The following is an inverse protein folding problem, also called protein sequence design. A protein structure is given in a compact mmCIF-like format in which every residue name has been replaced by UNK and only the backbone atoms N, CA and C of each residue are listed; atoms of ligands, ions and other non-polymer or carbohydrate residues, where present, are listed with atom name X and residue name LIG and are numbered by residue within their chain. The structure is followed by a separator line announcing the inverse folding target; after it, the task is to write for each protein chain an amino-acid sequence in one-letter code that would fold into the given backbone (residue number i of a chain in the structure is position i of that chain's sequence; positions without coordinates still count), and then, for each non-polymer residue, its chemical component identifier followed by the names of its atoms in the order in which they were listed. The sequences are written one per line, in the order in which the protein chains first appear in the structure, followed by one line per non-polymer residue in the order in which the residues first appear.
data_IF_249207444096
#
_entry.id   IF_249207444096
#
_cell.length_a   1.000
_cell.length_b   1.000
_cell.length_c   1.000
_cell.angle_alpha   90.00
_cell.angle_beta   90.00
_cell.angle_gamma   90.00
#
_symmetry.space_group_name_H-M   'P 1'
#
loop_
_entity.id
_entity.type
_entity.pdbx_description
1 polymer ?
#
# COMPACT_ATOMS: atom_id res chain seq x y z
N UNK A 1 -10.62 -2.70 -19.65
CA UNK A 1 -10.91 -2.51 -18.52
C UNK A 1 -11.19 -1.42 -18.06
N UNK A 2 -11.85 -1.48 -17.07
CA UNK A 2 -12.52 -0.62 -16.12
C UNK A 2 -11.75 0.13 -15.45
N UNK A 3 -11.26 1.41 -15.13
CA UNK A 3 -10.38 1.57 -14.00
C UNK A 3 -11.38 1.88 -12.79
N UNK A 4 -10.63 1.79 -11.63
CA UNK A 4 -11.12 1.98 -10.23
C UNK A 4 -11.78 3.01 -10.27
N UNK A 5 -10.91 3.99 -10.48
CA UNK A 5 -11.70 5.39 -10.34
C UNK A 5 -13.16 5.77 -11.26
N UNK A 6 -13.07 5.06 -12.60
CA UNK A 6 -14.82 5.60 -12.81
C UNK A 6 -15.79 4.90 -12.17
N UNK A 7 -15.22 3.52 -11.96
CA UNK A 7 -16.13 2.51 -11.26
C UNK A 7 -16.36 3.27 -9.59
N UNK A 8 -15.69 3.38 -9.28
CA UNK A 8 -16.09 4.21 -8.05
C UNK A 8 -17.24 5.34 -8.39
N UNK A 9 -16.61 6.61 -9.47
CA UNK A 9 -17.52 7.51 -9.68
C UNK A 9 -18.87 7.32 -10.45
N UNK A 10 -18.93 6.09 -11.10
CA UNK A 10 -20.08 5.65 -11.69
C UNK A 10 -20.78 5.38 -10.07
N UNK A 11 -20.43 4.32 -9.07
CA UNK A 11 -20.84 4.05 -8.39
C UNK A 11 -21.37 5.16 -7.35
N UNK A 12 -21.06 6.11 -7.09
CA UNK A 12 -20.95 7.75 -6.50
C UNK A 12 -22.22 8.30 -7.30
N UNK A 13 -22.44 8.18 -8.00
CA UNK A 13 -23.79 8.56 -8.86
C UNK A 13 -25.07 7.72 -8.81
N UNK A 14 -25.05 6.32 -8.59
CA UNK A 14 -25.64 5.16 -8.69
C UNK A 14 -26.96 5.57 -7.57
N UNK A 15 -28.38 4.72 -7.64
CA UNK A 15 -29.38 5.16 -7.02
C UNK A 15 -29.08 4.44 -5.54
N UNK A 16 -28.32 3.71 -5.46
CA UNK A 16 -28.34 2.74 -4.67
C UNK A 16 -27.60 3.23 -3.46
N UNK A 17 -28.45 2.78 -1.93
CA UNK A 17 -28.53 3.51 -0.58
C UNK A 17 -27.15 2.40 -0.28
N UNK A 18 -26.26 3.46 0.73
CA UNK A 18 -25.39 3.38 1.29
C UNK A 18 -25.51 2.69 2.43
N UNK A 19 -25.63 1.48 2.38
CA UNK A 19 -25.93 0.87 4.31
C UNK A 19 -24.79 0.06 4.42
N UNK A 20 -23.29 -0.19 3.90
CA UNK A 20 -21.84 -0.53 3.93
C UNK A 20 -21.56 0.47 5.36
N UNK A 21 -20.41 0.79 5.85
CA UNK A 21 -19.63 1.45 5.96
C UNK A 21 -18.80 2.26 4.74
N UNK A 22 -18.38 3.38 5.25
CA UNK A 22 -18.32 4.35 6.19
C UNK A 22 -19.92 4.93 6.80
N UNK A 23 -19.97 5.79 7.90
CA UNK A 23 -20.79 6.59 8.88
C UNK A 23 -21.57 7.49 7.97
N UNK A 24 -20.92 8.40 7.59
CA UNK A 24 -21.42 9.36 6.67
C UNK A 24 -22.34 9.43 5.34
N UNK A 25 -22.84 7.86 5.25
CA UNK A 25 -24.15 7.93 3.91
C UNK A 25 -23.92 8.37 3.48
N UNK A 26 -22.98 9.24 2.06
CA UNK A 26 -23.05 10.13 1.22
C UNK A 26 -23.38 11.38 1.56
N UNK A 27 -23.66 11.60 2.90
CA UNK A 27 -24.45 13.05 4.06
C UNK A 27 -23.49 14.25 3.63
N UNK A 28 -23.54 14.88 2.06
CA UNK A 28 -22.74 16.42 2.13
C UNK A 28 -23.42 17.39 3.19
N UNK A 29 -24.51 17.65 3.71
CA UNK A 29 -24.58 18.30 4.59
C UNK A 29 -23.50 18.72 6.39
N UNK A 30 -22.58 18.10 6.10
CA UNK A 30 -22.03 18.25 7.81
C UNK A 30 -20.81 19.04 7.24
N UNK A 31 -19.96 19.21 5.94
CA UNK A 31 -18.55 19.74 5.70
C UNK A 31 -18.42 19.79 4.50
N UNK A 32 -17.40 20.66 4.56
CA UNK A 32 -16.39 20.94 2.99
C UNK A 32 -16.32 20.17 1.97
N UNK A 33 -16.17 20.88 0.99
CA UNK A 33 -16.79 20.52 -0.03
C UNK A 33 -15.55 19.76 -0.76
N UNK A 34 -14.63 19.25 -0.29
CA UNK A 34 -13.24 18.19 -0.56
C UNK A 34 -13.22 16.90 0.26
N UNK A 35 -14.25 16.30 0.72
CA UNK A 35 -14.33 15.15 0.62
C UNK A 35 -15.44 14.34 0.02
N UNK A 36 -14.65 13.35 -0.87
CA UNK A 36 -15.20 12.60 -1.41
C UNK A 36 -15.90 11.25 -1.28
N UNK A 37 -16.78 11.48 0.16
CA UNK A 37 -17.89 10.64 0.51
C UNK A 37 -18.25 9.52 -0.37
N UNK A 38 -18.76 10.02 -1.61
CA UNK A 38 -19.64 9.57 -2.69
C UNK A 38 -18.70 8.24 -3.11
N UNK A 39 -17.28 8.23 -3.35
CA UNK A 39 -16.42 7.20 -3.89
C UNK A 39 -15.79 6.81 -2.85
N UNK A 40 -15.80 6.81 -1.01
CA UNK A 40 -15.83 6.11 0.11
C UNK A 40 -16.23 5.11 0.25
N UNK A 41 -15.99 3.89 0.15
CA UNK A 41 -16.50 2.63 0.18
C UNK A 41 -16.06 1.39 1.17
N UNK A 42 -16.53 0.60 1.66
CA UNK A 42 -15.65 -0.89 1.99
C UNK A 42 -16.05 -1.88 0.74
N UNK A 43 -15.35 -2.69 1.11
CA UNK A 43 -15.58 -4.30 0.78
C UNK A 43 -17.18 -4.85 0.28
N UNK A 44 -17.47 -4.09 -0.81
CA UNK A 44 -19.15 -4.27 -1.09
C UNK A 44 -19.03 -5.06 -2.92
N UNK A 45 -19.92 -5.97 -3.15
CA UNK A 45 -20.40 -6.46 -4.37
C UNK A 45 -19.81 -5.62 -5.79
N UNK A 46 -18.78 -6.27 -6.02
CA UNK A 46 -17.88 -5.74 -7.46
C UNK A 46 -16.97 -4.91 -7.49
N UNK A 47 -16.65 -4.54 -5.87
CA UNK A 47 -15.36 -3.48 -5.58
C UNK A 47 -13.83 -4.47 -5.41
N UNK A 48 -14.11 -5.75 -4.87
CA UNK A 48 -13.04 -6.58 -4.59
C UNK A 48 -12.81 -6.54 -3.37
N UNK A 49 -11.71 -7.14 -2.61
CA UNK A 49 -10.94 -6.70 -1.83
C UNK A 49 -9.35 -6.88 -1.20
N UNK A 50 -9.15 -6.11 -1.06
CA UNK A 50 -7.91 -5.55 -0.96
C UNK A 50 -6.42 -6.70 -0.58
N UNK A 51 -6.83 -7.39 0.47
CA UNK A 51 -6.10 -8.39 0.97
C UNK A 51 -6.43 -10.33 0.29
N UNK A 52 -7.21 -9.67 -0.56
CA UNK A 52 -7.36 -10.78 -1.38
C UNK A 52 -8.00 -10.74 -2.54
N UNK A 53 -7.02 -9.86 -3.55
CA UNK A 53 -7.28 -9.16 -4.94
C UNK A 53 -7.48 -10.06 -5.90
N UNK A 54 -8.94 -10.57 -6.09
CA UNK A 54 -9.36 -11.39 -7.38
C UNK A 54 -9.82 -10.38 -8.32
N UNK A 55 -10.22 -9.51 -8.48
CA UNK A 55 -11.25 -8.29 -9.50
C UNK A 55 -10.28 -6.82 -9.90
N UNK A 56 -11.11 -6.04 -10.02
CA UNK A 56 -10.84 -4.93 -10.46
C UNK A 56 -9.10 -4.38 -9.57
N UNK A 57 -9.12 -4.40 -8.05
CA UNK A 57 -7.78 -4.27 -7.49
C UNK A 57 -6.94 -5.11 -8.13
N UNK A 58 -7.17 -6.36 -8.50
CA UNK A 58 -5.76 -6.91 -8.75
C UNK A 58 -5.44 -6.65 -10.09
N UNK A 59 -6.80 -6.14 -10.99
CA UNK A 59 -6.50 -5.17 -12.55
C UNK A 59 -5.90 -3.75 -12.44
N UNK A 60 -5.63 -3.85 -11.41
CA UNK A 60 -5.00 -2.11 -11.18
C UNK A 60 -3.76 -2.39 -10.18
N UNK A 61 -3.41 -3.32 -9.56
CA UNK A 61 -2.16 -3.58 -9.11
C UNK A 61 -1.61 -4.33 -10.64
N UNK A 62 -1.88 -4.99 -11.44
CA UNK A 62 -1.06 -5.89 -12.61
C UNK A 62 -0.75 -4.79 -13.54
N UNK A 63 -1.84 -3.53 -13.79
CA UNK A 63 -1.35 -2.72 -14.60
C UNK A 63 0.15 -1.15 -13.66
N UNK A 64 -0.07 -1.56 -12.30
CA UNK A 64 1.08 -0.65 -11.51
C UNK A 64 2.36 -1.35 -12.34
N UNK A 65 2.15 -2.81 -12.14
CA UNK A 65 3.17 -3.84 -12.56
C UNK A 65 4.12 -3.42 -13.36
N UNK A 66 2.86 -3.31 -14.72
CA UNK A 66 3.18 -3.08 -16.09
C UNK A 66 4.01 -1.23 -16.66
N UNK A 67 3.15 -0.44 -15.58
CA UNK A 67 3.67 0.54 -15.70
C UNK A 67 5.43 1.13 -15.26
N UNK A 68 5.51 0.25 -13.95
CA UNK A 68 6.75 -0.02 -13.22
C UNK A 68 7.92 -0.86 -13.99
N UNK A 69 7.54 -1.70 -14.75
CA UNK A 69 8.24 -2.69 -15.04
C UNK A 69 8.64 -3.91 -14.11
N UNK A 70 7.56 -3.92 -13.18
CA UNK A 70 7.90 -4.94 -12.36
C UNK A 70 7.10 -6.54 -12.78
N UNK A 71 7.27 -7.66 -11.72
CA UNK A 71 6.38 -8.76 -12.10
C UNK A 71 5.63 -8.75 -11.77
N UNK A 72 5.62 -7.61 -10.18
CA UNK A 72 4.01 -7.67 -9.52
C UNK A 72 3.87 -6.41 -8.79
N UNK A 73 3.05 -6.14 -8.33
CA UNK A 73 2.65 -5.00 -7.36
C UNK A 73 1.88 -5.01 -6.57
N UNK A 74 1.82 -4.50 -5.32
CA UNK A 74 0.89 -4.98 -4.25
C UNK A 74 0.58 -3.05 -3.16
N UNK A 75 -0.57 -2.89 -3.37
CA UNK A 75 -0.93 -1.46 -2.76
C UNK A 75 -0.53 -1.93 -0.93
N UNK A 76 -0.08 -0.92 -0.30
CA UNK A 76 -0.28 -0.88 1.24
C UNK A 76 -1.32 -0.03 1.40
N UNK A 77 -1.79 -0.46 2.80
CA UNK A 77 -2.56 0.85 3.26
C UNK A 77 -2.16 0.92 4.57
N UNK A 78 -1.09 0.37 5.33
CA UNK A 78 -0.22 0.94 6.55
C UNK A 78 1.06 2.09 5.99
N UNK A 79 1.11 2.79 4.85
CA UNK A 79 2.22 3.68 4.95
C UNK A 79 3.52 2.79 4.43
N UNK A 80 4.59 4.04 4.20
CA UNK A 80 5.48 3.30 3.23
C UNK A 80 6.65 2.67 3.98
N UNK A 81 6.03 3.04 5.21
CA UNK A 81 7.49 1.97 6.13
C UNK A 81 6.74 0.42 6.43
N UNK A 82 5.50 0.28 6.76
CA UNK A 82 4.99 -1.32 6.46
C UNK A 82 5.82 -1.91 5.03
N UNK A 83 5.00 -0.93 3.63
CA UNK A 83 6.28 -1.91 2.59
C UNK A 83 7.01 -2.06 2.60
N UNK A 84 8.05 -1.27 2.97
CA UNK A 84 9.54 -1.46 3.29
C UNK A 84 9.94 -2.50 4.41
N UNK A 85 9.02 -3.19 5.73
CA UNK A 85 9.49 -4.00 5.97
C UNK A 85 9.16 -5.13 5.41
N UNK A 86 7.79 -5.33 4.82
CA UNK A 86 7.39 -6.30 3.94
C UNK A 86 8.28 -7.10 3.18
N UNK A 87 9.17 -5.91 2.25
CA UNK A 87 9.97 -6.41 1.59
C UNK A 87 11.05 -6.89 2.21
N UNK A 88 11.21 -5.71 2.71
CA UNK A 88 12.27 -6.57 3.63
C UNK A 88 12.33 -7.90 4.31
N UNK A 89 11.28 -8.54 4.45
CA UNK A 89 10.75 -9.55 5.44
C UNK A 89 10.74 -10.79 4.27
N UNK A 90 10.53 -10.54 3.45
CA UNK A 90 10.42 -11.17 1.87
C UNK A 90 11.90 -11.33 1.21
N UNK A 91 12.81 -10.63 1.56
CA UNK A 91 13.78 -10.58 0.54
C UNK A 91 14.77 -11.09 1.71
N UNK A 92 14.83 -11.70 2.98
CA UNK A 92 15.75 -11.98 3.65
C UNK A 92 15.76 -13.27 4.35
N UNK A 93 16.14 -14.51 4.39
CA UNK A 93 15.42 -15.81 4.92
C UNK A 93 15.65 -15.53 6.61
N UNK A 94 15.32 -15.72 7.94
CA UNK A 94 15.62 -16.12 9.13
C UNK A 94 17.32 -16.11 9.01
N UNK A 95 18.12 -15.79 9.95
CA UNK A 95 19.55 -15.74 9.81
C UNK A 95 20.74 -15.49 9.02
N UNK A 96 20.17 -14.96 8.05
CA UNK A 96 20.25 -14.10 6.60
C UNK A 96 20.43 -12.47 6.82
N UNK A 97 21.64 -12.33 6.22
CA UNK A 97 22.66 -11.16 6.65
C UNK A 97 21.92 -9.95 5.17
N UNK A 98 22.14 -8.77 5.56
CA UNK A 98 21.77 -7.48 4.95
C UNK A 98 22.53 -6.71 5.12
N UNK A 99 22.97 -5.56 3.87
CA UNK A 99 24.18 -4.91 3.87
C UNK A 99 22.95 -3.36 4.04
N UNK A 100 23.16 -2.27 4.48
CA UNK A 100 22.16 -1.69 4.68
C UNK A 100 23.14 -0.01 4.92
N UNK A 101 22.96 0.93 4.25
CA UNK A 101 23.41 2.06 4.39
C UNK A 101 23.51 2.62 6.00
N UNK A 102 24.16 3.40 6.65
CA UNK A 102 23.47 3.74 8.09
C UNK A 102 23.01 4.99 8.34
N UNK A 103 22.42 5.53 7.54
CA UNK A 103 20.73 6.30 7.45
C UNK A 103 19.84 5.65 7.59
N UNK A 104 19.64 4.34 7.71
CA UNK A 104 18.69 3.52 7.96
C UNK A 104 17.71 3.77 8.85
N UNK A 105 15.97 3.70 8.71
CA UNK A 105 15.23 4.37 9.90
C UNK A 105 15.30 2.85 10.85
N UNK A 106 15.26 4.40 12.21
CA UNK A 106 15.02 3.05 13.38
C UNK A 106 14.33 2.07 13.29
N UNK A 107 12.91 1.91 12.85
CA UNK A 107 12.01 0.78 12.66
C UNK A 107 12.57 0.18 11.61
N UNK A 108 13.28 0.31 10.52
CA UNK A 108 14.34 -0.92 10.42
C UNK A 108 14.86 -1.79 10.67
N UNK A 109 15.91 -1.22 11.49
CA UNK A 109 16.97 -1.46 12.53
C UNK A 109 16.02 -2.80 13.25
N UNK A 110 15.16 -2.11 14.13
CA UNK A 110 13.91 -2.67 14.92
C UNK A 110 13.86 -3.80 14.51
N UNK A 111 12.96 -4.56 13.34
CA UNK A 111 12.32 -4.95 12.17
C UNK A 111 13.10 -5.91 12.32
N UNK A 112 14.58 -5.78 11.73
CA UNK A 112 15.84 -6.73 11.74
C UNK A 112 15.87 -7.92 13.08
N UNK A 113 16.09 -6.98 14.37
CA UNK A 113 16.27 -7.57 15.55
C UNK A 113 14.71 -8.45 15.92
N UNK A 114 13.70 -7.89 15.46
CA UNK A 114 12.34 -8.57 15.86
C UNK A 114 12.41 -9.84 15.05
N UNK A 115 13.07 -9.88 14.00
CA UNK A 115 12.41 -11.09 13.43
C UNK A 115 13.96 -12.03 12.87
N UNK A 116 14.50 -11.78 14.03
CA UNK A 116 15.63 -12.62 14.39
C UNK A 116 17.11 -12.72 13.10
N UNK A 117 16.89 -11.88 12.45
CA UNK A 117 18.15 -11.74 11.52
C UNK A 117 19.66 -11.57 12.37
N UNK A 118 20.45 -12.47 11.91
CA UNK A 118 21.55 -13.19 13.11
C UNK A 118 22.61 -12.26 13.12
N UNK A 119 22.83 -11.65 12.16
CA UNK A 119 23.73 -10.31 12.22
C UNK A 119 23.67 -9.13 10.81
N UNK A 120 23.07 -7.92 11.28
CA UNK A 120 23.27 -6.93 10.30
C UNK A 120 24.50 -6.46 10.18
N UNK A 121 25.22 -6.20 9.37
CA UNK A 121 26.29 -4.94 9.13
C UNK A 121 25.82 -4.10 8.54
N UNK A 122 26.43 -3.11 9.22
CA UNK A 122 25.84 -1.64 8.90
C UNK A 122 27.20 -0.84 8.55
N UNK A 123 27.20 -0.81 6.98
CA UNK A 123 28.50 -0.34 6.47
C UNK A 123 28.53 1.26 6.33
N UNK A 124 28.81 2.13 7.81
CA UNK A 124 28.93 3.75 6.89
C UNK A 124 29.81 4.07 6.07
N UNK A 125 29.65 4.02 4.66
CA UNK A 125 29.82 4.23 3.79
C UNK A 125 30.12 6.26 3.69
N UNK A 126 31.18 6.21 4.09
CA UNK A 126 31.61 7.95 3.73
C UNK A 126 31.55 8.17 2.07
N UNK A 127 30.51 8.91 1.48
CA UNK A 127 30.49 8.86 -0.09
C UNK A 127 31.73 9.89 0.42
N UNK A 128 32.97 9.94 -0.54
CA UNK A 128 34.07 11.01 -0.43
C UNK A 128 33.30 11.50 -1.39
N UNK A 129 32.80 12.98 -1.47
CA UNK A 129 32.97 14.12 -2.85
C UNK A 129 33.13 13.53 -3.80
N UNK A 130 32.13 13.53 -4.61
CA UNK A 130 32.14 13.28 -6.41
C UNK A 130 32.73 14.82 -6.53
N UNK A 131 33.56 14.71 -6.70
CA UNK A 131 33.57 16.24 -7.34
C UNK A 131 33.76 16.14 -9.32
#
# INVERSE_FOLDING_TARGET
MERLYKKLESYGQSDYYPFHMPGHKRNRASSADDFLFERDITEISGFDNLHHAEGILKEAQEYAAQIYGTKKCFFSVNGSTAALLAAVSASVNKGGRYLSRGTVTRLFTMHCIYVSFSRSIFIHMKIRDWG
#
